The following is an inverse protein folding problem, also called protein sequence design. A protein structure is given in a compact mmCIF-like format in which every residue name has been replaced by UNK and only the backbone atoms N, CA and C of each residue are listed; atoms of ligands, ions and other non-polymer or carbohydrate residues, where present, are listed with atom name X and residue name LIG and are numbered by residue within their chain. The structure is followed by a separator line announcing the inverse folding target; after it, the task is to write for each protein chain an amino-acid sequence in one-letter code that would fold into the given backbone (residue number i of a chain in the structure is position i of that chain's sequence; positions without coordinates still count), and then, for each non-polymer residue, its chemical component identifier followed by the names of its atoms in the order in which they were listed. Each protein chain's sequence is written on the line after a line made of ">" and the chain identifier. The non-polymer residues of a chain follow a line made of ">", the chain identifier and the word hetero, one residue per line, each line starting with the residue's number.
data_IF_958226460387
#
_entry.id   IF_958226460387
#
_cell.length_a   1.000
_cell.length_b   1.000
_cell.length_c   1.000
_cell.angle_alpha   90.00
_cell.angle_beta   90.00
_cell.angle_gamma   90.00
#
_symmetry.space_group_name_H-M   'P 1'
#
loop_
_entity.id
_entity.type
_entity.pdbx_description
1 polymer ?
#
# COMPACT_ATOMS: atom_id res chain seq x y z
N UNK A 1 0.22 -2.98 17.25
CA UNK A 1 -0.88 -2.15 16.66
C UNK A 1 -1.21 -3.55 15.48
N UNK A 2 -1.83 -4.00 15.42
CA UNK A 2 -2.25 -4.44 13.82
C UNK A 2 -2.99 -3.76 12.71
N UNK A 3 -2.38 -3.16 11.42
CA UNK A 3 -2.86 -2.66 10.66
C UNK A 3 -3.62 -3.51 10.28
N UNK A 4 -4.71 -3.25 10.07
CA UNK A 4 -5.60 -3.79 9.21
C UNK A 4 -6.33 -3.10 8.03
N UNK A 5 -5.72 -3.92 6.81
CA UNK A 5 -6.24 -3.16 5.41
C UNK A 5 -7.21 -2.39 5.64
N UNK A 6 -8.62 -2.72 6.64
CA UNK A 6 -9.87 -2.44 6.44
C UNK A 6 -9.93 -1.01 6.29
N UNK A 7 -8.34 -0.29 7.43
CA UNK A 7 -8.76 1.05 7.65
C UNK A 7 -8.13 1.66 6.75
N UNK A 8 -8.03 1.16 5.59
CA UNK A 8 -7.15 1.95 4.23
C UNK A 8 -8.44 3.52 3.55
N UNK A 9 -7.71 4.09 3.59
CA UNK A 9 -8.87 5.87 2.70
C UNK A 9 -8.57 6.31 1.81
N UNK A 10 -8.94 6.98 0.80
CA UNK A 10 -8.96 7.13 -0.29
C UNK A 10 -8.10 8.98 -0.10
N UNK A 11 -6.84 9.26 -0.35
CA UNK A 11 -6.60 10.34 -0.44
C UNK A 11 -5.44 10.17 0.75
N UNK A 12 -5.12 9.31 0.79
CA UNK A 12 -4.19 9.19 2.72
C UNK A 12 -3.13 8.41 1.86
N UNK A 13 -2.18 8.67 2.79
CA UNK A 13 -0.83 8.39 2.28
C UNK A 13 -0.24 7.21 3.46
N UNK A 14 0.28 6.14 2.68
CA UNK A 14 0.61 4.89 3.62
C UNK A 14 2.14 4.33 3.37
N UNK A 15 2.82 4.10 4.10
CA UNK A 15 4.00 3.65 4.04
C UNK A 15 4.10 1.77 4.46
N UNK A 16 4.34 0.97 3.65
CA UNK A 16 4.75 -0.25 3.44
C UNK A 16 6.12 -0.82 3.44
N UNK A 17 6.15 -1.16 4.33
CA UNK A 17 8.32 -2.18 4.77
C UNK A 17 7.91 -3.87 4.20
N UNK A 18 8.58 -3.55 2.92
CA UNK A 18 8.58 -5.70 3.18
C UNK A 18 10.50 -5.91 2.39
N UNK A 19 10.58 -6.83 2.51
CA UNK A 19 12.29 -7.11 2.51
C UNK A 19 13.23 -6.49 2.81
N UNK A 20 12.88 -5.51 3.17
CA UNK A 20 14.05 -4.11 3.44
C UNK A 20 13.57 -2.74 2.53
N UNK A 21 12.53 -3.09 1.81
CA UNK A 21 12.71 -2.10 0.91
C UNK A 21 10.91 -1.51 1.84
N UNK A 22 11.30 0.32 1.20
CA UNK A 22 9.98 0.79 1.54
C UNK A 22 9.58 1.42 0.68
N UNK A 23 8.20 1.61 0.50
CA UNK A 23 7.51 1.96 -0.80
C UNK A 23 6.22 2.83 0.34
N UNK A 24 6.38 3.86 -0.43
CA UNK A 24 5.77 5.41 0.05
C UNK A 24 4.37 5.60 -1.21
N UNK A 25 3.11 5.75 -0.66
CA UNK A 25 2.05 5.68 -2.08
C UNK A 25 1.05 6.31 -0.94
N UNK A 26 0.14 7.42 -2.05
CA UNK A 26 -1.16 7.75 -1.90
C UNK A 26 -2.00 6.77 -2.27
N UNK A 27 -3.10 6.55 -1.78
CA UNK A 27 -4.38 5.82 -2.45
C UNK A 27 -5.37 6.66 -2.98
N UNK A 28 -5.60 6.11 -4.22
CA UNK A 28 -6.26 7.56 -5.29
C UNK A 28 -7.47 6.69 -5.17
N UNK A 29 -8.26 5.54 -5.63
CA UNK A 29 -9.46 5.42 -5.58
C UNK A 29 -9.58 3.42 -4.93
N UNK A 30 -10.23 3.37 -4.08
CA UNK A 30 -10.84 1.72 -4.08
C UNK A 30 -11.89 1.19 -4.90
N UNK A 31 -11.33 0.29 -5.27
CA UNK A 31 -11.78 -0.35 -6.76
C UNK A 31 -12.58 -1.20 -5.66
N UNK A 32 -13.83 -2.07 -6.75
CA UNK A 32 -14.62 -2.83 -6.26
C UNK A 32 -14.71 -4.23 -5.71
N UNK A 33 -13.32 -4.53 -6.05
CA UNK A 33 -13.34 -6.19 -6.66
C UNK A 33 -12.05 -5.93 -5.01
N UNK A 34 -12.24 -5.11 -3.94
CA UNK A 34 -11.79 -5.09 -2.44
C UNK A 34 -10.09 -4.70 -2.96
N UNK A 35 -9.84 -4.29 -4.13
CA UNK A 35 -8.55 -3.43 -4.24
C UNK A 35 -8.66 -1.96 -4.45
N UNK A 36 -6.89 -1.95 -4.49
CA UNK A 36 -6.68 -0.22 -4.10
C UNK A 36 -5.80 0.08 -5.41
N UNK A 37 -6.11 1.66 -5.98
CA UNK A 37 -5.54 1.62 -6.92
C UNK A 37 -4.64 2.93 -6.08
N UNK A 38 -3.50 2.33 -6.49
CA UNK A 38 -1.90 3.27 -5.57
C UNK A 38 -1.37 4.26 -6.08
N UNK A 39 -1.10 5.32 -5.95
CA UNK A 39 0.18 5.95 -6.91
C UNK A 39 1.26 6.13 -6.00
N UNK A 40 2.40 5.80 -6.25
CA UNK A 40 3.47 6.08 -5.63
C UNK A 40 4.38 7.34 -5.65
N UNK A 41 4.79 7.64 -4.36
CA UNK A 41 5.12 8.85 -4.21
C UNK A 41 6.59 8.93 -4.87
N UNK A 42 7.22 7.88 -4.70
CA UNK A 42 9.12 8.02 -5.50
C UNK A 42 8.58 8.36 -7.00
N UNK A 43 8.18 7.41 -7.81
CA UNK A 43 8.05 7.17 -9.23
C UNK A 43 6.75 8.27 -10.00
N UNK A 44 5.73 8.88 -8.92
CA UNK A 44 4.32 9.45 -9.42
C UNK A 44 3.81 8.39 -10.34
N UNK A 45 4.12 6.92 -10.28
CA UNK A 45 3.27 5.53 -11.35
C UNK A 45 1.90 4.93 -10.59
N UNK A 46 1.19 4.89 -11.57
CA UNK A 46 -0.19 4.60 -10.88
C UNK A 46 -0.35 2.43 -11.10
N UNK A 47 -0.57 2.06 -9.98
CA UNK A 47 -0.34 0.53 -9.92
C UNK A 47 -1.12 -0.08 -8.87
N UNK A 48 -2.10 -1.34 -8.78
CA UNK A 48 -2.58 -1.62 -7.55
C UNK A 48 -2.19 -2.11 -6.56
N UNK A 49 -2.39 -1.77 -5.36
CA UNK A 49 -2.04 -2.46 -4.05
C UNK A 49 -1.87 -4.12 -4.21
N UNK A 50 -2.66 -4.31 -4.52
CA UNK A 50 -2.66 -6.05 -5.06
C UNK A 50 -1.18 -6.85 -5.46
N UNK A 51 -0.80 -5.95 -6.69
CA UNK A 51 0.54 -5.90 -7.83
C UNK A 51 1.49 -5.44 -6.77
N UNK A 52 1.55 -4.49 -5.44
CA UNK A 52 3.03 -4.26 -4.88
C UNK A 52 3.02 -5.15 -4.10
N UNK A 53 1.86 -6.31 -3.39
CA UNK A 53 2.02 -7.17 -1.97
C UNK A 53 1.88 -8.54 -3.07
N UNK A 54 2.22 -8.51 -3.59
CA UNK A 54 1.87 -9.88 -4.62
C UNK A 54 2.92 -10.75 -4.61
N UNK A 55 4.21 -10.01 -4.65
CA UNK A 55 5.17 -10.71 -4.39
C UNK A 55 5.96 -11.65 -3.28
N UNK A 56 4.36 -11.46 -1.94
CA UNK A 56 4.67 -11.91 -1.00
C UNK A 56 5.01 -11.14 0.29
N UNK A 57 4.69 -11.42 1.29
CA UNK A 57 4.65 -10.83 2.51
C UNK A 57 6.11 -11.26 3.64
N UNK A 58 7.43 -10.58 3.46
CA UNK A 58 8.39 -11.53 4.32
C UNK A 58 8.06 -11.03 5.82
N UNK A 59 9.65 -11.36 6.81
CA UNK A 59 8.84 -11.49 8.20
C UNK A 59 8.80 -9.89 8.95
N UNK A 60 9.36 -9.15 8.13
CA UNK A 60 9.33 -7.47 8.29
C UNK A 60 8.04 -6.34 8.05
N UNK A 61 7.19 -7.49 7.30
CA UNK A 61 6.40 -6.66 6.98
C UNK A 61 5.31 -5.86 7.57
N UNK A 62 5.50 -4.89 7.34
CA UNK A 62 4.71 -3.24 8.18
C UNK A 62 3.91 -2.56 7.03
N UNK A 63 3.24 -2.36 7.37
CA UNK A 63 1.81 -1.02 6.85
C UNK A 63 1.91 -0.50 7.66
N UNK A 64 1.43 1.33 7.95
CA UNK A 64 1.40 2.09 8.34
C UNK A 64 0.95 3.34 7.52
N UNK A 65 0.07 4.32 8.46
CA UNK A 65 -0.10 5.35 8.08
C UNK A 65 0.47 6.36 8.41
N UNK A 66 0.73 7.31 7.13
CA UNK A 66 1.50 8.76 7.30
C UNK A 66 1.39 9.77 7.72
#
# INVERSE_FOLDING_TARGET
>A
MNASFDIIRTGKHYLLINFGEEWQFEVMEILANDDFRIRMLDTLEEQLLSELIAYGRGPDFTFDEL
#
